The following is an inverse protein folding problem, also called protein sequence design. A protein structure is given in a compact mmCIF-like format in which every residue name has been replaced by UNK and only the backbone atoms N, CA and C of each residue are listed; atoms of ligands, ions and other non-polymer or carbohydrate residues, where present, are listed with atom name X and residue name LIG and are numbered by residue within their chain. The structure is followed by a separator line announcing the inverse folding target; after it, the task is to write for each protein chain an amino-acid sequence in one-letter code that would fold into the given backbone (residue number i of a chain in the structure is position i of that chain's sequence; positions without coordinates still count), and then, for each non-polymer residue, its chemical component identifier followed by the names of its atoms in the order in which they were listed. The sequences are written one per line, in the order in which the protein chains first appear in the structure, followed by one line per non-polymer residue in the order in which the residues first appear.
data_IF_475152755161
#
_entry.id   IF_475152755161
#
_cell.length_a   1.000
_cell.length_b   1.000
_cell.length_c   1.000
_cell.angle_alpha   90.00
_cell.angle_beta   90.00
_cell.angle_gamma   90.00
#
_symmetry.space_group_name_H-M   'P 1'
#
loop_
_entity.id
_entity.type
_entity.pdbx_description
1 polymer ?
#
# COMPACT_ATOMS: atom_id res chain seq x y z
N UNK A 1 18.00 25.44 -28.74
CA UNK A 1 18.14 23.84 -28.11
C UNK A 1 19.31 23.37 -27.22
N UNK A 2 18.58 23.86 -25.94
CA UNK A 2 19.94 24.41 -24.83
C UNK A 2 19.99 23.26 -24.34
N UNK A 3 20.57 22.17 -23.65
CA UNK A 3 20.55 21.04 -22.78
C UNK A 3 21.53 19.89 -22.87
N UNK A 4 21.65 19.26 -21.57
CA UNK A 4 22.29 17.95 -21.10
C UNK A 4 22.24 17.06 -22.25
N UNK A 5 21.55 16.92 -23.30
CA UNK A 5 21.68 15.79 -24.22
C UNK A 5 21.98 14.74 -23.85
N UNK A 6 21.43 13.70 -22.82
CA UNK A 6 21.24 12.49 -22.84
C UNK A 6 20.88 11.43 -23.73
N UNK A 7 22.10 10.26 -23.73
CA UNK A 7 21.78 9.60 -25.17
C UNK A 7 21.60 8.29 -24.42
N UNK A 8 20.87 7.32 -25.10
CA UNK A 8 20.62 6.12 -24.17
C UNK A 8 19.84 5.75 -22.83
N UNK A 9 19.26 6.43 -22.65
CA UNK A 9 18.23 6.91 -21.20
C UNK A 9 17.03 6.58 -21.70
N UNK A 10 16.13 6.14 -20.83
CA UNK A 10 14.81 5.76 -20.83
C UNK A 10 14.20 6.58 -20.03
N UNK A 11 12.78 6.70 -19.94
CA UNK A 11 12.08 7.91 -18.86
C UNK A 11 10.69 7.50 -19.01
N UNK A 12 9.79 7.43 -17.46
CA UNK A 12 8.75 7.61 -17.42
C UNK A 12 7.79 8.74 -16.99
N UNK A 13 7.17 9.54 -17.37
CA UNK A 13 6.10 10.55 -16.54
C UNK A 13 5.20 9.75 -15.49
N UNK A 14 5.85 10.44 -14.05
CA UNK A 14 4.18 10.08 -13.27
C UNK A 14 3.88 11.17 -12.55
N UNK A 15 2.48 11.45 -12.24
CA UNK A 15 1.86 12.73 -10.78
C UNK A 15 0.81 11.82 -10.78
N UNK A 16 0.88 13.12 -9.96
CA UNK A 16 -0.66 13.49 -9.35
C UNK A 16 -1.58 14.93 -9.76
N UNK A 17 -2.78 14.62 -10.10
CA UNK A 17 -3.23 15.56 -10.29
C UNK A 17 -4.73 15.71 -9.72
N UNK A 18 -5.81 17.22 -9.49
CA UNK A 18 -6.43 17.24 -9.20
C UNK A 18 -8.05 17.23 -9.74
N UNK A 19 -7.92 18.20 -10.54
CA UNK A 19 -8.94 18.12 -11.52
C UNK A 19 -8.37 17.98 -13.11
N UNK A 20 -8.05 19.00 -14.28
CA UNK A 20 -7.80 18.76 -14.98
C UNK A 20 -6.60 17.95 -15.81
N UNK A 21 -5.48 18.07 -14.40
CA UNK A 21 -4.30 17.48 -14.76
C UNK A 21 -3.92 17.74 -15.95
N UNK A 22 -2.93 17.13 -16.53
CA UNK A 22 -1.53 17.60 -18.23
C UNK A 22 -0.11 18.12 -17.67
N UNK A 23 -0.11 18.04 -16.53
CA UNK A 23 1.26 17.72 -16.36
C UNK A 23 2.47 16.85 -16.54
N UNK A 24 1.77 16.02 -16.58
CA UNK A 24 1.99 14.77 -16.69
C UNK A 24 2.98 14.30 -18.50
N UNK A 25 1.78 14.54 -19.32
CA UNK A 25 1.39 14.15 -20.74
C UNK A 25 2.65 15.77 -21.36
N UNK A 26 2.62 17.32 -20.65
CA UNK A 26 3.90 17.78 -21.04
C UNK A 26 5.23 17.26 -20.31
N UNK A 27 5.03 16.89 -19.11
CA UNK A 27 6.73 16.65 -18.67
C UNK A 27 7.32 15.55 -19.85
N UNK A 28 6.01 14.48 -20.48
CA UNK A 28 6.32 13.66 -21.16
C UNK A 28 6.88 13.66 -22.08
N UNK A 29 6.46 14.70 -22.98
CA UNK A 29 6.50 15.23 -24.45
C UNK A 29 7.95 16.00 -24.17
N UNK A 30 8.00 17.02 -23.08
CA UNK A 30 9.78 18.00 -22.55
C UNK A 30 10.87 16.40 -22.86
N UNK A 31 10.40 15.19 -22.11
CA UNK A 31 11.28 14.60 -21.74
C UNK A 31 11.79 13.85 -23.22
N UNK A 32 11.16 13.49 -24.20
CA UNK A 32 10.59 12.95 -25.13
C UNK A 32 11.55 13.74 -26.19
N UNK A 33 11.64 15.35 -25.92
CA UNK A 33 11.88 16.09 -26.94
C UNK A 33 13.57 16.48 -26.53
N UNK A 34 14.02 16.42 -24.97
CA UNK A 34 14.81 16.43 -24.62
C UNK A 34 15.90 15.15 -25.05
N UNK A 35 15.34 14.08 -25.86
CA UNK A 35 15.95 12.71 -25.90
C UNK A 35 16.11 11.22 -25.55
N UNK A 36 14.78 11.42 -24.16
CA UNK A 36 14.78 10.54 -23.94
C UNK A 36 13.98 9.42 -24.71
N UNK A 37 14.03 8.20 -24.41
CA UNK A 37 12.97 6.81 -24.62
C UNK A 37 11.91 7.02 -23.98
N UNK A 38 10.30 7.10 -24.41
CA UNK A 38 9.81 7.02 -23.08
C UNK A 38 8.71 5.51 -23.14
N UNK A 39 8.09 5.63 -22.15
CA UNK A 39 7.59 4.41 -21.49
C UNK A 39 6.20 5.33 -21.16
N UNK A 40 5.31 3.95 -21.25
CA UNK A 40 3.98 4.53 -20.07
C UNK A 40 4.35 5.29 -19.16
N UNK A 41 3.33 6.37 -19.21
CA UNK A 41 3.32 7.36 -17.93
C UNK A 41 2.08 6.86 -17.28
N UNK A 42 1.96 7.09 -15.57
CA UNK A 42 1.23 7.10 -14.73
C UNK A 42 0.89 8.47 -14.06
N UNK A 43 -0.34 8.30 -14.19
CA UNK A 43 -1.57 9.66 -13.27
C UNK A 43 -2.50 8.86 -12.36
N UNK A 44 -2.04 9.72 -11.46
CA UNK A 44 -3.27 9.27 -10.13
C UNK A 44 -4.02 10.56 -9.90
N UNK A 45 -5.07 10.62 -9.25
CA UNK A 45 -5.67 11.43 -9.16
C UNK A 45 -5.64 12.11 -7.45
N UNK A 46 -5.60 13.08 -6.73
CA UNK A 46 -5.65 13.74 -5.52
C UNK A 46 -4.83 12.73 -4.64
N UNK A 47 -4.21 12.52 -3.83
CA UNK A 47 -3.41 11.21 -2.43
C UNK A 47 -4.02 10.29 -2.74
N UNK A 48 -3.51 9.11 -3.66
CA UNK A 48 -3.80 8.01 -3.97
C UNK A 48 -4.22 7.18 -2.36
N UNK A 49 -5.17 6.70 -2.74
CA UNK A 49 -5.57 5.32 -2.02
C UNK A 49 -4.87 4.22 -1.66
N UNK A 50 -5.23 2.70 -1.13
CA UNK A 50 -4.46 2.07 -1.13
C UNK A 50 -4.71 0.96 -2.60
N UNK A 51 -5.61 0.91 -3.51
CA UNK A 51 -5.39 0.32 -4.82
C UNK A 51 -4.90 0.93 -5.57
N UNK A 52 -4.94 2.77 -5.71
CA UNK A 52 -4.11 3.41 -6.41
C UNK A 52 -2.45 3.10 -6.34
N UNK A 53 -1.83 2.89 -4.76
CA UNK A 53 -0.96 2.79 -4.82
C UNK A 53 -0.14 1.58 -5.33
N UNK A 54 -1.42 0.18 -4.97
CA UNK A 54 -0.88 -1.12 -5.75
C UNK A 54 -0.64 -0.65 -7.19
N UNK A 55 -1.38 -0.17 -8.33
CA UNK A 55 -1.42 0.28 -9.45
C UNK A 55 -0.09 1.20 -9.69
N UNK A 56 0.71 2.07 -8.59
CA UNK A 56 1.82 2.71 -8.93
C UNK A 56 3.12 1.41 -8.37
N UNK A 57 2.81 0.28 -7.86
CA UNK A 57 4.03 -0.45 -7.97
C UNK A 57 3.88 -1.04 -8.73
N UNK A 58 2.96 -1.48 -9.16
CA UNK A 58 2.54 -2.33 -10.79
C UNK A 58 3.16 -1.91 -11.76
N UNK A 59 2.97 -0.15 -12.28
CA UNK A 59 4.18 0.82 -12.76
C UNK A 59 5.43 0.42 -13.15
N UNK A 60 5.71 0.41 -11.14
CA UNK A 60 7.10 0.13 -10.78
C UNK A 60 7.76 -1.37 -11.89
N UNK A 61 6.67 -2.34 -11.06
CA UNK A 61 7.42 -3.75 -11.58
C UNK A 61 7.68 -4.20 -12.99
N UNK A 62 6.14 -2.94 -13.90
CA UNK A 62 6.53 -3.07 -15.28
C UNK A 62 7.86 -2.25 -15.94
N UNK A 63 8.34 -1.75 -15.21
CA UNK A 63 9.22 -0.61 -15.86
C UNK A 63 10.61 -1.03 -15.87
N UNK A 64 10.27 -1.98 -14.47
CA UNK A 64 11.95 -3.06 -14.01
C UNK A 64 12.20 -4.07 -15.03
N UNK A 65 10.89 -4.71 -15.73
CA UNK A 65 10.91 -5.86 -16.47
C UNK A 65 11.23 -5.22 -17.70
N UNK A 66 10.83 -4.34 -18.39
CA UNK A 66 10.66 -3.74 -19.44
C UNK A 66 12.51 -3.23 -19.80
N UNK A 67 13.00 -2.84 -18.61
CA UNK A 67 14.48 -1.83 -18.79
C UNK A 67 15.33 -2.81 -17.83
N UNK A 68 15.04 -4.27 -17.79
CA UNK A 68 16.05 -5.09 -17.43
C UNK A 68 17.28 -4.81 -18.38
N UNK A 69 18.27 -5.59 -17.74
CA UNK A 69 19.51 -5.29 -19.08
C UNK A 69 20.20 -6.94 -19.00
N UNK A 70 19.89 -7.74 -18.12
CA UNK A 70 19.95 -9.06 -18.20
C UNK A 70 18.15 -9.62 -18.39
N UNK A 71 18.33 -10.64 -19.05
CA UNK A 71 17.04 -11.49 -19.03
C UNK A 71 16.54 -12.09 -17.59
N UNK A 72 15.67 -11.39 -16.99
CA UNK A 72 15.28 -11.81 -15.72
C UNK A 72 14.73 -13.23 -15.48
N UNK A 73 15.56 -13.91 -14.56
CA UNK A 73 15.16 -14.93 -14.02
C UNK A 73 13.82 -15.25 -14.45
N UNK A 74 13.45 -15.89 -15.22
CA UNK A 74 11.83 -16.88 -15.40
C UNK A 74 11.36 -17.03 -14.24
N UNK A 75 11.22 -16.48 -13.40
CA UNK A 75 10.22 -17.14 -11.84
C UNK A 75 9.70 -18.22 -12.74
N UNK A 76 9.85 -19.67 -12.35
CA UNK A 76 8.96 -20.36 -12.60
C UNK A 76 7.70 -20.60 -11.47
N UNK A 77 6.62 -19.44 -11.36
CA UNK A 77 6.12 -18.90 -10.56
C UNK A 77 5.05 -19.61 -10.81
N UNK A 78 4.67 -20.73 -11.04
CA UNK A 78 3.31 -21.32 -11.18
C UNK A 78 2.64 -20.73 -10.79
N UNK A 79 1.32 -20.60 -11.36
CA UNK A 79 0.13 -19.83 -11.37
C UNK A 79 -0.17 -19.27 -9.57
N UNK A 80 0.16 -18.67 -9.11
CA UNK A 80 -0.81 -18.33 -8.11
C UNK A 80 -1.63 -16.85 -8.52
N UNK A 81 -2.53 -17.16 -9.11
CA UNK A 81 -3.91 -16.98 -9.41
C UNK A 81 -4.22 -15.71 -7.95
N UNK A 82 -4.69 -14.60 -8.20
CA UNK A 82 -5.51 -13.59 -7.20
C UNK A 82 -6.85 -14.55 -7.11
N UNK A 83 -6.50 -15.22 -5.75
CA UNK A 83 -7.41 -15.53 -4.97
C UNK A 83 -7.99 -14.65 -4.26
N UNK A 84 -8.88 -13.25 -4.38
CA UNK A 84 -9.93 -13.47 -3.35
C UNK A 84 -10.92 -14.53 -2.82
N UNK A 85 -10.83 -14.74 -1.43
CA UNK A 85 -11.64 -14.99 -0.35
C UNK A 85 -10.95 -15.85 0.60
N UNK A 86 -11.06 -16.01 1.94
CA UNK A 86 -11.26 -16.35 3.19
C UNK A 86 -10.54 -17.62 3.44
N UNK A 87 -9.78 -17.69 4.84
CA UNK A 87 -10.06 -18.70 5.97
C UNK A 87 -9.11 -19.85 5.17
N UNK A 88 -8.14 -19.99 6.54
CA UNK A 88 -8.41 -21.00 7.78
C UNK A 88 -6.84 -20.82 8.27
N UNK A 89 -6.27 -20.31 9.09
CA UNK A 89 -6.33 -20.93 10.76
C UNK A 89 -6.97 -20.31 11.91
N UNK A 90 -8.59 -20.64 11.85
CA UNK A 90 -9.32 -19.75 13.17
C UNK A 90 -8.72 -21.11 14.68
N UNK A 91 -7.39 -19.89 14.99
CA UNK A 91 -6.97 -19.80 16.10
C UNK A 91 -8.57 -18.63 16.78
N UNK A 92 -9.10 -19.30 17.59
CA UNK A 92 -10.12 -18.46 18.19
C UNK A 92 -9.38 -17.34 19.18
N UNK A 93 -9.18 -15.86 18.53
CA UNK A 93 -8.19 -15.14 19.09
C UNK A 93 -9.30 -14.21 20.12
N UNK A 94 -10.02 -14.33 19.98
CA UNK A 94 -11.52 -13.14 20.47
C UNK A 94 -11.96 -12.94 20.28
N UNK A 95 -12.78 -11.46 20.47
CA UNK A 95 -13.11 -10.43 20.27
C UNK A 95 -12.66 -9.45 19.57
N UNK A 96 -12.65 -8.44 18.59
CA UNK A 96 -12.30 -7.68 18.34
C UNK A 96 -12.99 -6.25 18.96
N UNK A 97 -11.60 -5.09 19.33
CA UNK A 97 -11.89 -4.24 20.07
C UNK A 97 -11.75 -2.64 19.33
N UNK A 98 -13.48 -1.79 19.99
CA UNK A 98 -12.97 -0.73 19.56
C UNK A 98 -12.99 0.74 20.32
N UNK A 99 -11.79 1.15 19.95
CA UNK A 99 -12.07 2.57 20.91
C UNK A 99 -13.43 3.07 21.06
N UNK A 100 -14.11 3.56 21.96
CA UNK A 100 -15.40 4.23 21.91
C UNK A 100 -15.00 6.07 21.43
N UNK A 101 -13.91 5.97 22.07
CA UNK A 101 -13.35 7.88 21.01
C UNK A 101 -12.96 8.00 19.82
N UNK A 102 -12.42 7.58 19.36
CA UNK A 102 -11.56 7.47 17.71
C UNK A 102 -11.87 6.30 16.66
N UNK A 103 -12.84 5.42 17.66
CA UNK A 103 -13.37 4.31 16.50
C UNK A 103 -12.47 3.65 16.02
N UNK A 104 -11.21 3.58 16.37
CA UNK A 104 -9.75 2.56 15.69
C UNK A 104 -10.12 1.14 16.78
N UNK A 105 -9.81 0.17 15.27
CA UNK A 105 -10.21 -1.46 15.83
C UNK A 105 -8.94 -1.66 16.35
N UNK A 106 -8.82 -2.73 17.40
CA UNK A 106 -7.41 -3.52 17.85
C UNK A 106 -8.21 -4.93 17.48
N UNK A 107 -7.66 -5.34 16.39
CA UNK A 107 -7.37 -6.47 16.03
C UNK A 107 -6.51 -7.63 16.10
N UNK A 108 -7.30 -8.89 17.12
CA UNK A 108 -6.32 -10.05 17.72
C UNK A 108 -5.26 -10.57 16.80
N UNK A 109 -5.07 -10.81 15.68
CA UNK A 109 -4.80 -10.96 14.82
C UNK A 109 -3.23 -10.78 14.27
N UNK A 110 -3.45 -9.19 14.39
CA UNK A 110 -2.35 -8.08 13.98
C UNK A 110 -1.97 -7.56 15.13
N UNK A 111 -2.83 -7.66 16.21
CA UNK A 111 -2.23 -7.13 17.63
C UNK A 111 -1.37 -5.69 17.55
N UNK A 112 -0.28 -5.16 18.25
CA UNK A 112 0.07 -3.61 17.91
C UNK A 112 1.73 -4.05 18.41
N UNK A 113 2.48 -4.35 17.61
CA UNK A 113 3.73 -4.71 17.93
C UNK A 113 4.94 -3.31 18.07
N UNK A 114 4.02 -2.04 17.77
CA UNK A 114 4.95 -1.03 18.53
C UNK A 114 4.89 -0.65 20.05
N UNK A 115 3.67 -1.29 20.89
CA UNK A 115 3.84 -1.25 21.91
C UNK A 115 3.65 -2.43 22.81
N UNK A 116 4.49 -3.82 22.27
CA UNK A 116 4.89 -4.99 22.90
C UNK A 116 3.57 -5.69 22.65
N UNK A 117 2.74 -5.87 21.95
CA UNK A 117 1.24 -6.77 22.14
C UNK A 117 1.88 -7.27 20.45
N UNK A 118 1.89 -8.49 20.27
CA UNK A 118 2.48 -9.49 19.42
C UNK A 118 1.30 -9.90 18.66
N UNK A 119 1.89 -9.94 17.15
CA UNK A 119 0.09 -10.41 16.68
C UNK A 119 -0.60 -11.88 17.23
N UNK A 120 -1.51 -12.03 17.49
CA UNK A 120 -1.86 -13.64 17.71
C UNK A 120 -2.29 -13.18 19.40
N UNK A 121 -2.30 -11.80 19.99
CA UNK A 121 -2.77 -11.54 21.35
C UNK A 121 -3.98 -11.06 21.81
N UNK A 122 -5.03 -12.18 22.13
CA UNK A 122 -6.40 -12.07 22.90
C UNK A 122 -6.03 -10.54 23.75
N UNK A 123 -7.31 -9.90 23.64
CA UNK A 123 -7.33 -8.88 24.43
C UNK A 123 -7.41 -8.84 25.44
N UNK A 124 -7.58 -9.89 26.11
CA UNK A 124 -7.21 -10.20 28.04
C UNK A 124 -5.92 -10.44 27.89
N UNK A 125 -5.07 -10.61 26.74
CA UNK A 125 -3.47 -10.78 27.43
C UNK A 125 -2.55 -9.12 27.63
N UNK A 126 -3.60 -8.56 26.35
CA UNK A 126 -3.26 -7.15 26.34
C UNK A 126 -3.12 -6.22 27.58
N UNK A 127 -1.58 -5.79 27.70
CA UNK A 127 -1.28 -5.03 28.57
C UNK A 127 -2.13 -3.97 29.79
N UNK A 128 -1.87 -3.81 30.50
CA UNK A 128 -3.51 -2.60 30.84
C UNK A 128 -2.80 -1.54 30.54
N UNK A 129 -1.04 -1.57 30.09
CA UNK A 129 -0.36 -0.09 30.31
C UNK A 129 -0.93 0.00 28.31
N UNK A 130 -1.72 -0.10 27.85
CA UNK A 130 -1.67 -0.30 26.16
C UNK A 130 -2.40 0.67 26.14
N UNK A 131 -2.10 1.61 24.90
CA UNK A 131 -2.36 2.94 24.74
C UNK A 131 -3.08 2.73 23.27
N UNK A 132 -4.13 3.45 23.18
CA UNK A 132 -4.73 3.74 21.40
C UNK A 132 -4.04 4.52 20.79
N UNK A 133 -3.35 3.76 19.39
CA UNK A 133 -2.16 3.95 18.84
C UNK A 133 -2.85 5.50 18.47
N UNK A 134 -4.20 5.78 18.36
CA UNK A 134 -4.67 7.48 17.39
C UNK A 134 -5.28 8.34 18.79
N UNK A 135 -5.32 7.83 19.66
CA UNK A 135 -5.79 9.06 20.77
C UNK A 135 -4.92 8.88 22.06
N UNK A 136 -4.53 7.64 22.39
CA UNK A 136 -3.82 7.61 23.42
C UNK A 136 -4.06 7.63 24.51
N UNK A 137 -5.21 6.82 24.41
CA UNK A 137 -6.37 6.56 25.46
C UNK A 137 -5.80 5.46 25.83
N UNK A 138 -5.93 5.03 27.43
CA UNK A 138 -5.81 3.46 28.13
C UNK A 138 -6.81 2.55 27.48
N UNK A 139 -6.75 1.33 28.03
CA UNK A 139 -7.19 0.02 27.85
C UNK A 139 -8.90 0.40 28.32
N UNK A 140 -9.13 0.98 29.03
CA UNK A 140 -10.49 1.16 29.57
C UNK A 140 -11.29 1.56 28.59
N UNK A 141 -11.10 2.62 27.39
CA UNK A 141 -12.14 3.15 26.41
C UNK A 141 -12.80 1.94 25.63
N UNK A 142 -12.50 1.04 25.45
CA UNK A 142 -12.60 0.10 24.49
C UNK A 142 -13.88 -0.42 24.64
N UNK A 143 -14.43 -1.60 23.59
CA UNK A 143 -15.43 -2.08 23.66
C UNK A 143 -15.27 -2.85 22.30
N UNK A 144 -16.20 -4.08 22.68
CA UNK A 144 -16.17 -5.39 22.44
C UNK A 144 -17.08 -5.12 20.66
N UNK A 145 -16.22 -5.57 19.57
CA UNK A 145 -16.59 -5.32 18.28
C UNK A 145 -17.29 -7.01 18.06
N UNK A 146 -18.58 -7.17 18.70
CA UNK A 146 -19.06 -8.38 18.85
C UNK A 146 -19.42 -8.12 16.78
N UNK A 147 -18.78 -9.50 16.44
CA UNK A 147 -19.02 -9.66 14.80
C UNK A 147 -20.40 -10.53 14.71
N UNK A 148 -21.80 -9.66 14.94
CA UNK A 148 -22.72 -10.92 14.72
C UNK A 148 -23.28 -10.87 13.34
N UNK A 149 -22.71 -12.27 13.66
CA UNK A 149 -23.18 -12.79 12.13
C UNK A 149 -24.58 -13.30 12.43
N UNK A 150 -25.39 -12.50 11.86
CA UNK A 150 -27.04 -12.80 10.96
C UNK A 150 -27.23 -12.48 9.98
#
# INVERSE_FOLDING_TARGET
MTGLRFRNKRASAFGSHGWSGGAVDRLSTRLQDAGFEMSLSLKAKWRPDQDALELCREHGREIARQWALAPLPQSTVNTVVKEETSATTTADLGPRMQCSVCQWIYDPAKGEPMQDVAPGTPWSEVPDNFLCPECSLGKDVFEELASEAK
#
